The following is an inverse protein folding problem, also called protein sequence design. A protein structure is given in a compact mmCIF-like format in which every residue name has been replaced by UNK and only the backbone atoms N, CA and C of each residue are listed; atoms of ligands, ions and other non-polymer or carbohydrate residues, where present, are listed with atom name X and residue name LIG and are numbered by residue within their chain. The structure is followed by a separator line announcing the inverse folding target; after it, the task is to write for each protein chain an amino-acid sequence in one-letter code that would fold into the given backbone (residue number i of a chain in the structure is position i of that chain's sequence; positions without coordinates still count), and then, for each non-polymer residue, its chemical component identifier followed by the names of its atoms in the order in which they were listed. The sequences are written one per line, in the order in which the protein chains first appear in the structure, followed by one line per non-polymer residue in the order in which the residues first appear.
data_IF_362116711142
#
_entry.id   IF_362116711142
#
_cell.length_a   1.000
_cell.length_b   1.000
_cell.length_c   1.000
_cell.angle_alpha   90.00
_cell.angle_beta   90.00
_cell.angle_gamma   90.00
#
_symmetry.space_group_name_H-M   'P 1'
#
loop_
_entity.id
_entity.type
_entity.pdbx_description
1 polymer ?
#
# COMPACT_ATOMS: atom_id res chain seq x y z
N UNK A 1 9.79 19.13 -0.05
CA UNK A 1 9.54 17.47 -0.55
C UNK A 1 10.42 16.92 0.14
N UNK A 2 10.98 17.20 1.83
CA UNK A 2 11.65 16.22 2.17
C UNK A 2 10.60 15.90 3.36
N UNK A 3 10.57 14.32 3.89
CA UNK A 3 9.88 13.80 4.71
C UNK A 3 8.74 12.88 4.19
N UNK A 4 9.02 12.28 2.90
CA UNK A 4 8.47 11.26 2.54
C UNK A 4 9.14 9.89 3.50
N UNK A 5 7.93 9.13 4.38
CA UNK A 5 8.58 8.29 5.02
C UNK A 5 8.68 6.76 4.21
N UNK A 6 9.83 6.43 4.29
CA UNK A 6 10.60 5.30 3.58
C UNK A 6 8.89 3.94 3.30
N UNK A 7 8.66 3.65 3.91
CA UNK A 7 6.98 2.79 3.83
C UNK A 7 6.03 3.29 2.58
N UNK A 8 5.66 4.74 2.49
CA UNK A 8 5.08 5.21 1.38
C UNK A 8 6.00 5.54 -0.37
N UNK A 9 7.33 5.40 0.52
CA UNK A 9 8.38 5.73 -1.39
C UNK A 9 8.06 3.88 -1.41
N UNK A 10 8.35 3.17 -0.96
CA UNK A 10 7.92 1.37 -1.34
C UNK A 10 6.39 1.33 -1.26
N UNK A 11 5.31 1.50 -0.53
CA UNK A 11 3.96 1.83 -1.26
C UNK A 11 3.55 2.01 -2.33
N UNK A 12 4.70 3.53 -2.78
CA UNK A 12 4.19 3.61 -4.36
C UNK A 12 4.74 3.39 -5.59
N UNK A 13 6.38 2.49 -5.24
CA UNK A 13 6.58 1.42 -5.93
C UNK A 13 6.09 0.27 -6.57
N UNK A 14 5.56 -0.36 -5.20
CA UNK A 14 4.63 -1.74 -5.10
C UNK A 14 3.35 -1.03 -5.88
N UNK A 15 2.67 0.00 -6.14
CA UNK A 15 1.43 -0.08 -6.19
C UNK A 15 1.50 0.66 -7.86
N UNK A 16 2.66 0.72 -8.50
CA UNK A 16 2.89 1.25 -10.10
C UNK A 16 2.96 -0.21 -10.42
N UNK A 17 4.39 -0.97 -9.89
CA UNK A 17 4.42 -2.49 -10.23
C UNK A 17 3.01 -3.20 -10.52
N UNK A 18 1.98 -2.69 -9.76
CA UNK A 18 0.84 -3.66 -9.74
C UNK A 18 0.25 -3.49 -10.32
N UNK A 19 -0.03 -1.67 -10.91
CA UNK A 19 -0.84 -1.29 -12.18
C UNK A 19 -0.08 -1.54 -13.38
N UNK A 20 1.30 -1.95 -13.58
CA UNK A 20 2.03 -2.02 -14.68
C UNK A 20 1.58 -3.69 -14.97
N UNK A 21 1.66 -4.48 -14.25
CA UNK A 21 0.97 -5.46 -14.04
C UNK A 21 -0.38 -6.13 -14.28
N UNK A 22 -1.32 -5.05 -14.23
CA UNK A 22 -2.60 -5.07 -14.76
C UNK A 22 -2.60 -4.20 -15.95
N UNK A 23 -2.47 -3.64 -16.05
CA UNK A 23 -2.35 -2.73 -17.45
C UNK A 23 -1.23 -3.71 -18.51
N UNK A 24 -0.40 -3.83 -18.56
CA UNK A 24 0.49 -4.04 -19.45
C UNK A 24 0.53 -5.90 -19.63
N UNK A 25 0.71 -6.46 -18.27
CA UNK A 25 0.94 -8.00 -18.12
C UNK A 25 -0.66 -8.53 -18.50
N UNK A 26 -1.52 -8.23 -18.12
CA UNK A 26 -2.63 -8.74 -17.63
C UNK A 26 -2.80 -9.30 -16.34
N UNK A 27 -2.15 -9.80 -15.72
CA UNK A 27 -2.01 -10.54 -14.84
C UNK A 27 -2.63 -9.46 -13.40
N UNK A 28 -3.83 -10.15 -13.49
CA UNK A 28 -4.27 -9.92 -12.24
C UNK A 28 -4.34 -10.22 -10.77
N UNK A 29 -4.15 -11.72 -11.19
CA UNK A 29 -3.30 -11.87 -9.43
C UNK A 29 -2.29 -11.37 -9.16
N UNK A 30 -1.29 -10.99 -9.77
CA UNK A 30 -0.12 -10.52 -9.26
C UNK A 30 -0.44 -9.01 -9.38
N UNK A 31 -1.01 -8.53 -9.97
CA UNK A 31 -1.30 -7.18 -10.16
C UNK A 31 -1.94 -6.79 -8.77
N UNK A 32 -3.29 -7.42 -8.09
CA UNK A 32 -3.78 -7.82 -7.10
C UNK A 32 -3.22 -8.15 -5.81
N UNK A 33 -1.92 -8.69 -6.15
CA UNK A 33 -1.56 -8.52 -4.50
C UNK A 33 -0.25 -7.71 -4.41
N UNK A 34 0.11 -6.77 -5.62
CA UNK A 34 0.94 -5.69 -5.49
C UNK A 34 0.25 -4.30 -4.86
N UNK A 35 -0.70 -4.63 -5.58
CA UNK A 35 -1.81 -2.70 -5.51
C UNK A 35 -2.17 -3.16 -4.14
N UNK A 36 -2.50 -4.09 -3.33
CA UNK A 36 -2.77 -4.57 -2.14
C UNK A 36 -1.79 -4.16 -1.01
N UNK A 37 -0.64 -4.56 -0.93
CA UNK A 37 0.55 -4.44 -0.43
C UNK A 37 1.29 -2.87 -0.31
N UNK A 38 0.80 -2.40 -1.72
CA UNK A 38 1.02 -0.87 -1.77
C UNK A 38 0.38 0.17 -1.23
N UNK A 39 -0.89 0.15 -1.06
CA UNK A 39 -1.64 0.39 -0.61
C UNK A 39 -1.65 -0.02 1.08
N UNK A 40 -1.57 -1.20 1.16
CA UNK A 40 -1.33 -1.36 2.37
C UNK A 40 -0.26 -0.36 3.48
N UNK A 41 0.46 -0.27 2.60
CA UNK A 41 1.58 0.20 3.49
C UNK A 41 1.53 2.08 3.59
N UNK A 42 0.72 2.71 2.03
CA UNK A 42 0.44 3.74 1.80
C UNK A 42 -0.80 4.38 3.55
N UNK A 43 -1.87 3.63 3.39
CA UNK A 43 -2.79 4.04 3.99
C UNK A 43 -2.06 3.56 5.85
N UNK A 44 -1.42 2.72 6.27
CA UNK A 44 -0.98 2.65 7.41
C UNK A 44 0.52 3.82 7.98
N UNK A 45 1.03 4.26 6.46
CA UNK A 45 2.19 5.25 6.86
C UNK A 45 2.04 6.73 7.03
N UNK A 46 0.99 7.06 5.62
CA UNK A 46 1.09 8.47 5.26
C UNK A 46 0.05 9.33 6.67
N UNK A 47 0.80 10.21 7.40
CA UNK A 47 0.76 11.63 8.16
C UNK A 47 0.55 12.15 7.21
N UNK A 48 -1.14 13.12 7.80
CA UNK A 48 -1.28 14.47 7.04
C UNK A 48 -0.95 15.73 8.12
N UNK A 49 -0.08 16.62 7.16
CA UNK A 49 0.05 17.68 8.25
C UNK A 49 -0.93 18.90 8.34
N UNK A 50 -1.49 19.34 9.34
CA UNK A 50 -2.06 20.53 9.23
C UNK A 50 -1.39 21.75 10.05
N UNK A 51 -1.63 22.87 9.25
CA UNK A 51 -1.30 23.85 9.76
C UNK A 51 -2.43 24.84 10.83
N UNK A 52 -1.82 24.72 11.72
CA UNK A 52 -2.37 24.81 13.05
C UNK A 52 -3.09 26.78 13.04
N UNK A 53 -3.85 27.49 14.28
CA UNK A 53 -4.05 28.62 13.87
C UNK A 53 -2.91 29.69 13.85
N UNK A 54 -1.94 29.01 14.98
CA UNK A 54 -0.56 29.50 15.56
C UNK A 54 0.27 29.57 13.96
N UNK A 55 0.31 28.94 13.19
CA UNK A 55 0.80 28.94 12.04
C UNK A 55 1.82 27.66 11.78
N UNK A 56 1.76 26.86 13.28
CA UNK A 56 3.03 25.92 13.62
C UNK A 56 2.03 24.53 12.12
N UNK A 57 3.41 23.80 11.82
CA UNK A 57 2.78 22.66 11.31
C UNK A 57 2.60 21.67 11.97
N UNK A 58 1.85 21.04 12.53
CA UNK A 58 1.26 19.96 13.51
C UNK A 58 0.98 18.89 12.92
N UNK A 59 1.67 17.47 12.60
CA UNK A 59 1.14 16.13 12.80
C UNK A 59 -0.22 16.01 12.83
N UNK A 60 -1.01 15.05 12.30
CA UNK A 60 -2.26 14.87 12.77
C UNK A 60 -2.09 13.43 12.92
N UNK A 61 -2.48 12.96 14.36
CA UNK A 61 -2.50 11.44 14.26
C UNK A 61 -3.22 10.68 12.81
N UNK A 62 -2.91 9.54 12.78
CA UNK A 62 -3.17 8.67 11.57
C UNK A 62 -4.50 7.64 12.04
N UNK A 63 -5.70 8.54 11.09
CA UNK A 63 -7.11 7.51 11.61
C UNK A 63 -7.28 6.26 11.56
N UNK A 64 -7.66 5.71 12.72
CA UNK A 64 -7.53 4.06 13.61
C UNK A 64 -7.99 3.21 11.78
N UNK A 65 -8.95 3.69 11.34
CA UNK A 65 -10.03 3.01 10.48
C UNK A 65 -8.66 3.02 9.31
N UNK A 66 -7.86 3.96 8.91
CA UNK A 66 -6.67 4.13 7.64
C UNK A 66 -5.46 2.51 8.18
N UNK A 67 -5.14 2.82 9.33
CA UNK A 67 -4.42 1.63 10.13
C UNK A 67 -5.10 0.13 10.22
N UNK A 68 -6.39 -0.08 10.12
CA UNK A 68 -6.95 -0.88 10.05
C UNK A 68 -7.14 -1.61 8.76
N UNK A 69 -7.20 -0.68 7.71
CA UNK A 69 -7.59 -1.02 6.33
C UNK A 69 -5.79 -1.73 5.43
N UNK A 70 -5.09 -0.41 6.76
CA UNK A 70 -3.60 -1.32 5.56
C UNK A 70 -3.06 -2.08 6.38
N UNK A 71 -3.36 -2.91 7.63
CA UNK A 71 -3.07 -4.17 7.83
C UNK A 71 -4.19 -4.95 6.82
N UNK A 72 -4.87 -5.08 6.70
CA UNK A 72 -6.07 -5.96 6.12
C UNK A 72 -5.52 -6.19 4.76
N UNK A 73 -5.48 -4.84 4.08
CA UNK A 73 -5.01 -4.90 2.71
C UNK A 73 -3.00 -6.00 2.27
N UNK A 74 -2.46 -5.90 3.43
CA UNK A 74 -1.27 -6.22 3.62
C UNK A 74 -1.41 -7.80 3.82
N UNK A 75 -2.38 -7.95 4.72
CA UNK A 75 -3.04 -9.61 5.24
C UNK A 75 -3.54 -10.01 3.76
N UNK A 76 -4.62 -9.30 3.06
CA UNK A 76 -4.79 -9.77 1.62
C UNK A 76 -3.55 -10.34 0.92
N UNK A 77 -2.88 -9.47 0.58
CA UNK A 77 -1.56 -9.43 -0.01
C UNK A 77 -0.77 -10.59 -0.27
N UNK A 78 -1.02 -11.03 1.46
CA UNK A 78 -0.46 -12.55 2.14
C UNK A 78 -0.64 -13.54 1.69
N UNK A 79 -2.62 -13.51 1.80
CA UNK A 79 -2.78 -14.75 1.50
C UNK A 79 -3.19 -14.97 -0.32
N UNK A 80 -3.36 -13.59 -0.82
CA UNK A 80 -2.88 -13.80 -2.45
C UNK A 80 -1.82 -14.42 -3.28
N UNK A 81 -0.81 -13.84 -2.32
CA UNK A 81 0.77 -14.42 -2.67
C UNK A 81 0.82 -16.23 -2.63
N UNK A 82 0.26 -16.38 -1.31
CA UNK A 82 0.12 -17.81 -1.10
C UNK A 82 -1.06 -18.42 -2.13
N UNK A 83 -2.16 -18.07 -2.35
CA UNK A 83 -2.79 -18.27 -3.86
C UNK A 83 -2.01 -18.35 -4.95
N UNK A 84 -1.38 -17.82 -5.55
CA UNK A 84 -0.12 -17.56 -6.60
C UNK A 84 0.78 -18.40 -6.65
N UNK A 85 1.41 -18.89 -5.22
CA UNK A 85 2.35 -20.05 -5.00
C UNK A 85 1.60 -21.46 -5.38
N UNK A 86 0.36 -21.64 -4.42
CA UNK A 86 0.05 -22.76 -4.75
C UNK A 86 -0.93 -23.04 -6.26
N UNK A 87 -0.89 -22.13 -7.10
CA UNK A 87 -1.23 -22.24 -8.43
C UNK A 87 -0.29 -22.71 -9.17
N UNK A 88 0.78 -22.09 -9.37
CA UNK A 88 1.94 -22.29 -9.68
C UNK A 88 2.62 -23.49 -9.49
N UNK A 89 2.88 -24.24 -8.12
CA UNK A 89 2.92 -25.47 -8.05
C UNK A 89 1.85 -26.80 -8.90
N UNK A 90 1.15 -26.18 -9.23
CA UNK A 90 -0.26 -27.13 -10.03
C UNK A 90 -0.31 -26.99 -11.66
N UNK A 91 0.58 -26.04 -11.91
CA UNK A 91 1.08 -26.32 -13.38
C UNK A 91 2.63 -26.94 -13.77
#
# INVERSE_FOLDING_TARGET
MKNLNLPVIIGILFSTIGLVSLLLMKQALTAAIWLSFGNGLLLSSLQFSRQNEHGEIVKQPIPRIRVYTGIFLIVLAVLLLLLQVFQDFQQ
#
